data_IF_861392235798
#
_entry.id   IF_861392235798
#
_cell.length_a   1.000
_cell.length_b   1.000
_cell.length_c   1.000
_cell.angle_alpha   90.00
_cell.angle_beta   90.00
_cell.angle_gamma   90.00
#
_symmetry.space_group_name_H-M   'P 1'
#
loop_
_entity.id
_entity.type
_entity.pdbx_description
1 polymer ?
#
# COMPACT_ATOMS: atom_id res chain seq x y z
N UNK A 1 14.97 -32.84 -31.11
CA UNK A 1 15.36 -30.81 -30.97
C UNK A 1 13.84 -30.08 -30.83
N UNK A 2 12.98 -30.82 -31.35
CA UNK A 2 11.70 -30.04 -31.78
C UNK A 2 10.66 -30.00 -30.64
N UNK A 3 10.92 -30.78 -29.05
CA UNK A 3 10.48 -30.89 -28.09
C UNK A 3 10.91 -29.88 -27.48
N UNK A 4 12.00 -29.58 -27.29
CA UNK A 4 12.40 -27.84 -26.60
C UNK A 4 12.30 -26.69 -26.67
N UNK A 5 11.96 -26.45 -28.06
CA UNK A 5 11.60 -25.23 -28.56
C UNK A 5 9.99 -24.97 -28.08
N UNK A 6 9.26 -25.96 -28.29
CA UNK A 6 7.73 -25.60 -28.04
C UNK A 6 7.77 -25.24 -26.23
N UNK A 7 8.61 -26.24 -25.63
CA UNK A 7 8.56 -25.64 -23.95
C UNK A 7 9.06 -24.22 -23.64
N UNK A 8 10.51 -23.95 -24.47
CA UNK A 8 10.60 -22.33 -24.35
C UNK A 8 9.72 -21.85 -24.52
N UNK A 9 8.70 -21.82 -25.96
CA UNK A 9 7.59 -21.08 -26.66
C UNK A 9 6.33 -20.49 -25.43
N UNK A 10 5.97 -21.91 -24.34
CA UNK A 10 5.21 -21.47 -23.20
C UNK A 10 5.47 -21.12 -21.98
N UNK A 11 6.90 -21.03 -21.97
CA UNK A 11 7.28 -20.11 -20.80
C UNK A 11 7.69 -18.66 -21.33
N UNK A 12 7.41 -18.73 -22.03
CA UNK A 12 7.41 -16.60 -22.98
C UNK A 12 6.23 -16.02 -22.86
N UNK A 13 4.70 -17.19 -22.89
CA UNK A 13 3.57 -16.77 -22.54
C UNK A 13 2.94 -16.43 -21.53
N UNK A 14 3.85 -16.99 -20.11
CA UNK A 14 3.33 -16.82 -18.58
C UNK A 14 3.83 -15.45 -18.34
N UNK A 15 4.98 -15.02 -18.90
CA UNK A 15 5.78 -13.57 -18.98
C UNK A 15 4.61 -12.16 -19.12
N UNK A 16 2.87 -12.26 -19.65
CA UNK A 16 2.11 -11.60 -19.74
C UNK A 16 1.42 -11.30 -18.64
N UNK A 17 2.22 -11.46 -17.42
CA UNK A 17 1.16 -11.07 -16.04
C UNK A 17 0.42 -9.49 -16.76
N UNK A 18 -0.54 -9.60 -16.04
CA UNK A 18 -1.59 -8.62 -16.52
C UNK A 18 -1.30 -7.25 -16.23
N UNK A 19 -0.27 -6.70 -17.08
CA UNK A 19 -0.05 -5.25 -16.71
C UNK A 19 -0.99 -4.36 -16.41
N UNK A 20 -1.71 -4.36 -15.05
CA UNK A 20 -2.81 -4.04 -14.49
C UNK A 20 -2.17 -2.32 -14.37
N UNK A 21 -2.48 -1.10 -15.15
CA UNK A 21 -2.28 0.21 -14.85
C UNK A 21 -2.71 0.99 -13.37
N UNK A 22 -1.04 0.79 -12.56
CA UNK A 22 -1.12 1.41 -11.32
C UNK A 22 -1.02 2.82 -11.06
N UNK A 23 -2.03 3.25 -9.93
CA UNK A 23 -2.99 2.80 -9.48
C UNK A 23 -4.14 2.50 -10.56
N UNK A 24 -4.51 0.99 -10.54
CA UNK A 24 -6.35 0.97 -10.39
C UNK A 24 -6.88 1.64 -9.95
N UNK A 25 -8.49 1.88 -10.17
CA UNK A 25 -9.78 2.18 -9.71
C UNK A 25 -10.36 0.56 -9.59
N UNK A 26 -10.50 -0.18 -8.90
CA UNK A 26 -11.17 -1.17 -8.35
C UNK A 26 -12.57 -1.00 -8.28
N UNK A 27 -13.92 -1.52 -9.19
CA UNK A 27 -14.99 -1.74 -8.96
C UNK A 27 -14.85 -2.13 -7.62
N UNK A 28 -16.37 -2.47 -7.05
CA UNK A 28 -17.11 -3.47 -5.52
C UNK A 28 -17.12 -4.52 -5.85
N UNK A 29 -17.45 -4.90 -7.25
CA UNK A 29 -17.20 -5.91 -7.99
C UNK A 29 -16.32 -6.95 -7.97
N UNK A 30 -14.98 -6.06 -8.17
CA UNK A 30 -14.12 -6.99 -9.12
C UNK A 30 -13.18 -6.69 -7.03
N UNK A 31 -12.96 -5.67 -6.64
CA UNK A 31 -12.54 -6.14 -4.75
C UNK A 31 -13.49 -7.16 -4.34
N UNK A 32 -14.77 -7.71 -4.55
CA UNK A 32 -14.91 -8.91 -4.40
C UNK A 32 -14.52 -9.99 -4.57
N UNK A 33 -13.91 -10.17 -6.12
CA UNK A 33 -13.61 -11.21 -6.86
C UNK A 33 -12.08 -11.51 -6.63
N UNK A 34 -11.34 -10.34 -6.61
CA UNK A 34 -9.97 -10.41 -6.54
C UNK A 34 -9.08 -11.02 -5.91
N UNK A 35 -8.05 -11.68 -6.16
CA UNK A 35 -7.53 -13.15 -6.21
C UNK A 35 -6.62 -12.89 -4.69
N UNK A 36 -6.03 -13.69 -4.30
CA UNK A 36 -4.49 -13.46 -3.38
C UNK A 36 -3.73 -13.13 -4.17
N UNK A 37 -3.36 -13.70 -5.53
CA UNK A 37 -2.22 -13.40 -5.85
C UNK A 37 -2.27 -11.87 -6.82
N UNK A 38 -3.34 -11.69 -7.43
CA UNK A 38 -3.42 -9.86 -7.37
C UNK A 38 -3.52 -9.20 -6.68
N UNK A 39 -3.75 -10.03 -5.41
CA UNK A 39 -3.87 -8.86 -4.23
C UNK A 39 -2.10 -8.59 -3.84
N UNK A 40 -1.58 -9.64 -3.88
CA UNK A 40 0.23 -9.41 -3.12
C UNK A 40 0.83 -8.42 -4.20
N UNK A 41 0.18 -8.54 -5.62
CA UNK A 41 0.68 -7.90 -6.66
C UNK A 41 0.81 -5.86 -6.49
N UNK A 42 -0.77 -6.19 -5.72
CA UNK A 42 -1.56 -4.88 -5.88
C UNK A 42 -0.30 -3.53 -4.65
N UNK A 43 -0.16 -4.65 -3.20
CA UNK A 43 0.82 -4.45 -2.10
C UNK A 43 1.92 -4.64 -2.69
N UNK A 44 2.85 -5.07 -3.53
CA UNK A 44 3.84 -5.31 -3.90
C UNK A 44 4.56 -3.71 -5.03
N UNK A 45 3.08 -3.49 -5.57
CA UNK A 45 3.51 -2.28 -6.76
C UNK A 45 3.22 -0.85 -5.77
N UNK A 46 1.96 -0.89 -4.96
CA UNK A 46 1.83 0.41 -3.70
C UNK A 46 3.08 0.24 -2.77
N UNK A 47 3.70 -0.48 -2.35
CA UNK A 47 4.96 -0.80 -1.86
C UNK A 47 6.64 0.05 -2.56
N UNK A 48 5.96 -0.49 -4.14
CA UNK A 48 7.46 0.57 -4.62
C UNK A 48 7.09 1.55 -5.12
N UNK A 49 5.44 2.34 -4.89
CA UNK A 49 5.13 3.40 -5.12
C UNK A 49 5.48 4.70 -4.16
N UNK A 50 5.53 3.89 -2.75
CA UNK A 50 5.69 5.27 -1.44
C UNK A 50 7.15 5.64 -1.79
N UNK A 51 6.77 7.18 -1.95
CA UNK A 51 7.95 8.05 -1.55
C UNK A 51 8.82 7.64 -0.81
N UNK A 52 10.25 8.31 -0.77
CA UNK A 52 10.85 7.90 0.23
C UNK A 52 11.84 9.23 0.45
N UNK A 53 12.38 9.10 2.04
CA UNK A 53 12.72 10.23 2.51
C UNK A 53 13.56 10.94 2.01
N UNK A 54 14.53 9.89 1.57
CA UNK A 54 16.12 10.16 0.74
C UNK A 54 15.78 11.04 -1.00
N UNK A 55 14.70 10.95 -1.80
CA UNK A 55 14.58 11.46 -2.53
C UNK A 55 13.73 12.81 -2.55
N UNK A 56 13.30 12.91 -1.44
CA UNK A 56 12.50 13.85 -1.09
C UNK A 56 12.84 14.48 0.34
N UNK A 57 13.99 15.60 0.44
CA UNK A 57 14.18 15.87 1.50
C UNK A 57 13.37 17.12 2.05
N UNK A 58 13.68 17.47 3.02
CA UNK A 58 12.76 18.60 3.75
C UNK A 58 13.01 19.84 3.00
N UNK A 59 12.14 20.29 2.53
CA UNK A 59 12.26 21.70 2.32
C UNK A 59 12.65 23.32 3.29
N UNK A 60 13.63 24.05 2.86
CA UNK A 60 14.05 24.73 3.75
C UNK A 60 12.98 25.64 4.31
N UNK A 61 12.84 26.55 5.81
CA UNK A 61 12.11 27.83 5.47
C UNK A 61 12.23 28.96 4.92
N UNK A 62 10.78 28.65 4.00
CA UNK A 62 10.59 30.10 3.32
C UNK A 62 10.68 29.45 1.84
N UNK A 63 10.90 28.34 1.64
CA UNK A 63 10.53 27.51 -0.09
C UNK A 63 9.24 27.28 0.08
N UNK A 64 8.24 27.13 -1.49
CA UNK A 64 7.06 27.06 -1.59
C UNK A 64 7.23 25.24 -1.72
N UNK A 65 6.24 24.85 -1.37
CA UNK A 65 5.68 23.38 -1.23
C UNK A 65 5.65 22.67 -2.33
N UNK A 66 6.59 22.17 -2.79
CA UNK A 66 6.15 21.39 -4.05
C UNK A 66 5.66 19.99 -4.07
N UNK A 67 4.38 20.06 -4.63
CA UNK A 67 3.55 18.38 -4.20
C UNK A 67 3.53 17.79 -5.88
N UNK A 68 4.81 16.52 -5.74
CA UNK A 68 5.02 15.43 -6.31
C UNK A 68 3.78 15.18 -7.51
N UNK A 69 3.50 14.61 -8.61
CA UNK A 69 2.44 14.04 -9.30
C UNK A 69 2.17 12.86 -8.31
N UNK A 70 3.56 11.71 -8.64
CA UNK A 70 3.43 10.70 -7.86
C UNK A 70 2.89 10.21 -6.60
N UNK A 71 2.74 11.54 -5.78
CA UNK A 71 2.41 11.41 -4.30
C UNK A 71 0.68 11.21 -4.43
N UNK A 72 0.14 11.54 -5.27
CA UNK A 72 -1.62 11.58 -5.69
C UNK A 72 -1.44 9.99 -5.71
N UNK A 73 -1.05 9.03 -6.48
CA UNK A 73 -0.64 7.70 -7.08
C UNK A 73 -0.27 6.76 -6.13
N UNK A 74 0.45 7.23 -5.32
CA UNK A 74 1.28 6.56 -3.93
C UNK A 74 -0.07 6.44 -2.75
N UNK A 75 -0.88 7.57 -2.68
CA UNK A 75 -1.99 7.78 -1.74
C UNK A 75 -3.22 7.22 -2.26
N UNK A 76 -2.96 7.19 -3.35
CA UNK A 76 -4.84 6.81 -4.36
C UNK A 76 -4.43 5.13 -3.82
N UNK A 77 -3.11 4.32 -4.23
CA UNK A 77 -2.72 3.16 -3.77
C UNK A 77 -3.62 2.39 -2.14
N UNK A 78 -3.01 3.26 -1.30
CA UNK A 78 -2.99 3.46 0.09
C UNK A 78 -4.28 3.18 0.09
N UNK A 79 -5.19 4.12 -0.09
CA UNK A 79 -6.75 3.95 0.15
C UNK A 79 -7.32 2.80 -0.61
N UNK A 80 -6.80 2.47 -1.60
CA UNK A 80 -7.45 1.57 -2.23
C UNK A 80 -7.31 0.11 -1.50
N UNK A 81 -6.29 -0.04 -1.38
CA UNK A 81 -5.64 -1.48 -0.30
C UNK A 81 -6.72 -1.62 0.83
N UNK A 82 -7.17 -0.18 1.23
CA UNK A 82 -8.24 -0.11 2.60
C UNK A 82 -9.59 -0.43 2.03
N UNK A 83 -9.85 0.00 1.06
CA UNK A 83 -11.49 -0.61 0.23
C UNK A 83 -11.05 -1.87 0.18
N UNK A 84 -10.25 -2.70 -0.25
CA UNK A 84 -10.11 -4.00 -0.87
C UNK A 84 -9.89 -5.06 0.50
N UNK A 85 -9.95 -4.78 1.77
CA UNK A 85 -9.73 -5.32 2.63
C UNK A 85 -11.28 -5.08 3.48
N UNK A 86 -11.65 -4.13 3.30
CA UNK A 86 -12.65 -3.59 3.76
C UNK A 86 -14.26 -4.25 3.09
N UNK A 87 -13.60 -4.53 1.84
CA UNK A 87 -15.10 -5.32 1.36
C UNK A 87 -15.18 -6.61 1.10
N UNK A 88 -12.91 -7.38 0.73
CA UNK A 88 -13.05 -8.94 0.71
C UNK A 88 -11.99 -9.20 2.40
N UNK A 89 -12.82 -9.64 3.17
CA UNK A 89 -12.45 -9.79 4.28
C UNK A 89 -11.23 -11.11 4.44
N UNK A 90 -11.15 -11.55 3.13
CA UNK A 90 -9.90 -12.66 3.05
C UNK A 90 -8.91 -11.74 2.67
N UNK A 91 -8.58 -10.72 2.27
CA UNK A 91 -7.65 -9.89 2.52
C UNK A 91 -7.31 -9.38 3.61
N UNK A 92 -7.59 -9.17 4.37
CA UNK A 92 -7.37 -8.06 5.95
C UNK A 92 -6.37 -8.71 6.32
N UNK A 93 -5.97 -9.91 6.87
CA UNK A 93 -4.62 -10.57 7.41
C UNK A 93 -3.38 -9.77 6.45
N UNK A 94 -3.52 -9.59 5.48
CA UNK A 94 -2.32 -9.55 4.56
C UNK A 94 -2.24 -8.08 4.44
N UNK A 95 -2.98 -7.29 4.02
CA UNK A 95 -3.12 -6.07 4.14
C UNK A 95 -3.22 -5.20 5.03
N UNK A 96 -3.51 -5.68 6.44
CA UNK A 96 -3.17 -5.18 7.82
C UNK A 96 -1.63 -5.36 7.95
N UNK A 97 -0.89 -6.48 7.89
CA UNK A 97 0.24 -6.24 7.78
C UNK A 97 1.12 -5.39 6.29
N UNK A 98 0.83 -5.22 5.49
CA UNK A 98 1.26 -4.43 4.71
C UNK A 98 1.47 -2.93 5.47
N UNK A 99 0.10 -2.37 6.43
CA UNK A 99 0.07 -0.80 6.60
C UNK A 99 0.80 -1.20 7.91
N UNK A 100 0.95 -2.14 8.82
CA UNK A 100 1.52 -1.80 9.88
C UNK A 100 3.09 -1.96 9.60
N UNK A 101 3.54 -2.31 8.39
CA UNK A 101 5.28 -2.57 8.21
C UNK A 101 5.40 -0.60 7.06
N UNK A 102 3.96 -0.51 6.35
CA UNK A 102 4.08 0.90 5.92
C UNK A 102 4.62 2.27 6.60
N UNK A 103 3.57 1.91 8.01
CA UNK A 103 3.77 2.50 9.28
C UNK A 103 5.07 2.57 9.96
N UNK A 104 5.36 1.64 9.83
CA UNK A 104 6.83 1.13 10.61
C UNK A 104 8.41 2.22 10.22
N UNK A 105 7.79 1.86 8.42
CA UNK A 105 9.04 2.49 7.74
C UNK A 105 9.63 3.38 8.19
N UNK A 106 10.75 4.66 8.95
CA UNK A 106 11.62 5.33 8.81
C UNK A 106 11.91 6.03 7.62
N UNK A 107 12.13 5.30 6.60
CA UNK A 107 12.65 5.84 5.34
C UNK A 107 11.67 6.42 4.65
N UNK A 108 9.92 5.99 4.48
CA UNK A 108 9.04 6.45 3.44
C UNK A 108 8.71 7.78 3.96
N UNK A 109 8.08 8.66 3.10
CA UNK A 109 7.67 9.83 3.99
C UNK A 109 6.40 10.23 4.71
N UNK A 110 6.76 10.54 5.85
CA UNK A 110 5.82 10.69 7.15
C UNK A 110 4.55 11.07 7.31
N UNK A 111 4.12 11.40 5.88
CA UNK A 111 2.40 11.36 5.37
C UNK A 111 2.39 10.25 4.97
N UNK A 112 2.82 9.65 4.15
CA UNK A 112 2.39 8.42 4.11
C UNK A 112 2.34 7.11 4.40
N UNK A 113 3.16 6.93 5.62
CA UNK A 113 3.82 6.40 6.94
C UNK A 113 1.86 6.45 7.61
N UNK A 114 1.80 7.88 7.45
CA UNK A 114 0.48 8.17 8.94
C UNK A 114 -0.47 8.02 7.99
N UNK A 115 -0.87 7.60 6.57
CA UNK A 115 -1.70 7.37 6.12
C UNK A 115 -1.83 5.77 6.26
N UNK A 116 -0.95 5.07 6.23
CA UNK A 116 -0.87 4.17 6.64
C UNK A 116 -1.15 3.54 7.77
N UNK A 117 -0.72 4.25 8.86
CA UNK A 117 -1.07 4.27 10.46
C UNK A 117 -2.42 4.59 10.64
N UNK A 118 -2.92 5.28 10.24
CA UNK A 118 -4.39 5.65 10.02
C UNK A 118 -5.63 4.74 9.40
N UNK A 119 -4.90 3.90 8.35
CA UNK A 119 -6.23 2.68 7.93
C UNK A 119 -5.72 1.45 8.77
N UNK A 120 -4.36 1.38 9.17
CA UNK A 120 -3.91 0.34 10.08
C UNK A 120 -5.16 0.26 11.26
N UNK A 121 -4.61 1.43 12.08
CA UNK A 121 -5.75 1.59 13.29
C UNK A 121 -7.18 1.27 13.25
N UNK A 122 -7.78 1.64 12.41
CA UNK A 122 -9.19 1.77 12.13
C UNK A 122 -9.48 0.35 12.09
N UNK A 123 -8.53 -0.59 10.98
CA UNK A 123 -8.85 -2.18 10.66
C UNK A 123 -8.61 -2.44 11.43
N UNK A 124 -7.19 -2.09 12.50
CA UNK A 124 -7.01 -3.30 13.42
C UNK A 124 -7.99 -2.92 14.90
N UNK A 125 -8.57 -1.58 14.99
CA UNK A 125 -9.92 -1.96 16.28
C UNK A 125 -11.11 -2.24 15.56
N UNK A 126 -11.60 -2.20 14.27
CA UNK A 126 -12.65 -3.01 13.59
C UNK A 126 -12.85 -4.80 14.11
N UNK A 127 -11.35 -5.37 13.30
CA UNK A 127 -11.13 -6.43 13.12
C UNK A 127 -10.76 -7.21 14.67
N UNK A 128 -9.56 -6.88 15.33
CA UNK A 128 -8.89 -7.10 16.49
C UNK A 128 -9.93 -6.98 17.85
N UNK A 129 -10.76 -5.76 18.03
CA UNK A 129 -11.57 -5.02 19.12
C UNK A 129 -10.45 -4.48 20.05
N UNK A 130 -9.23 -4.44 19.73
CA UNK A 130 -8.35 -3.84 20.86
C UNK A 130 -7.45 -2.59 20.26
N UNK A 131 -7.04 -2.06 20.84
CA UNK A 131 -6.10 -0.67 20.49
C UNK A 131 -4.97 -0.62 20.02
N UNK A 132 -4.38 0.24 18.81
CA UNK A 132 -2.87 0.10 18.77
C UNK A 132 -2.00 0.44 20.05
N UNK A 133 -0.97 -0.55 19.72
CA UNK A 133 0.23 -0.10 20.46
C UNK A 133 0.90 1.07 19.93
N UNK A 134 0.92 2.53 20.15
CA UNK A 134 1.37 3.32 19.82
C UNK A 134 2.60 3.46 19.80
N UNK A 135 3.79 3.00 20.57
CA UNK A 135 5.15 2.41 20.89
C UNK A 135 5.72 1.90 19.88
N UNK A 136 4.81 0.93 18.63
CA UNK A 136 5.51 0.52 17.62
C UNK A 136 5.75 1.39 16.57
N UNK A 137 5.11 2.67 16.09
CA UNK A 137 5.35 3.89 15.58
C UNK A 137 6.56 4.69 15.95
N UNK A 138 7.11 5.49 14.47
CA UNK A 138 7.56 6.17 14.96
C UNK A 138 6.70 7.96 15.29
N UNK A 139 7.16 8.59 16.18
CA UNK A 139 6.53 10.05 16.23
C UNK A 139 5.73 10.73 15.90
N UNK A 140 6.95 10.99 14.70
CA UNK A 140 6.03 11.98 14.20
C UNK A 140 5.13 11.46 12.92
N UNK A 141 5.16 10.09 13.19
CA UNK A 141 3.69 8.83 12.09
C UNK A 141 2.59 9.31 13.05
N UNK A 142 3.17 9.02 14.64
CA UNK A 142 1.46 9.59 15.67
C UNK A 142 1.28 10.62 15.38
N UNK A 143 1.92 11.68 14.89
CA UNK A 143 1.87 12.98 15.66
C UNK A 143 0.77 13.44 14.33
N UNK A 144 1.01 12.83 13.09
CA UNK A 144 0.76 13.49 11.83
C UNK A 144 -0.66 12.56 11.78
N UNK A 145 -0.54 11.03 12.15
CA UNK A 145 -1.85 10.26 11.63
C UNK A 145 -3.20 10.71 12.39
N UNK A 146 -4.07 11.25 11.38
CA UNK A 146 -5.24 11.92 11.78
C UNK A 146 -6.58 11.17 12.50
N UNK A 147 -6.52 9.77 12.80
CA UNK A 147 -7.22 9.13 14.03
C UNK A 147 -6.37 8.69 14.54
N UNK A 148 -5.65 8.66 15.62
CA UNK A 148 -5.39 7.88 16.90
C UNK A 148 -6.33 8.42 18.23
N UNK A 149 -7.79 8.75 17.80
CA UNK A 149 -9.11 8.58 17.78
C UNK A 149 -8.70 7.67 19.62
N UNK A 150 -9.22 8.58 20.93
CA UNK A 150 -8.85 7.68 22.17
C UNK A 150 -10.49 6.74 21.94
#
# INVERSE_FOLDING_TARGET
MFKISLITLFISFQCFGNLVEFPKLYTRAEMKRLSKTEFKQILDEAGAALPLKQNYPPQKPGEVAFIHHEWKDAGAALHEIAQIIKINKSHTSKGLAFLKRCAMNKNILTEFAAICLTHYSVFYKVYKKVKINKRDFPQEVINLSSFIVD
#
